data_IF_628241032263
#
_entry.id   IF_628241032263
#
_cell.length_a   1.000
_cell.length_b   1.000
_cell.length_c   1.000
_cell.angle_alpha   90.00
_cell.angle_beta   90.00
_cell.angle_gamma   90.00
#
_symmetry.space_group_name_H-M   'P 1'
#
loop_
_entity.id
_entity.type
_entity.pdbx_description
1 polymer ?
#
# COMPACT_ATOMS: atom_id res chain seq x y z
N UNK A 1 -17.03 -6.78 18.62
CA UNK A 1 -16.61 -7.14 17.04
C UNK A 1 -16.08 -5.54 16.42
N UNK A 2 -17.03 -4.98 16.31
CA UNK A 2 -16.61 -3.08 16.19
C UNK A 2 -15.60 -2.93 16.65
N UNK A 3 -15.12 -2.54 18.31
CA UNK A 3 -13.75 -2.22 19.02
C UNK A 3 -12.75 -3.01 18.45
N UNK A 4 -12.62 -3.89 18.09
CA UNK A 4 -11.37 -4.89 17.47
C UNK A 4 -11.32 -4.61 16.01
N UNK A 5 -11.84 -4.16 15.99
CA UNK A 5 -12.07 -3.94 14.07
C UNK A 5 -11.15 -2.65 13.52
N UNK A 6 -11.78 -1.18 14.77
CA UNK A 6 -11.56 -0.01 15.08
C UNK A 6 -10.19 -0.21 14.99
N UNK A 7 -9.95 -0.65 16.31
CA UNK A 7 -8.19 -0.87 16.66
C UNK A 7 -7.54 -1.35 16.07
N UNK A 8 -7.61 -2.51 15.19
CA UNK A 8 -6.71 -2.48 14.01
C UNK A 8 -6.88 -1.91 12.56
N UNK A 9 -7.87 -1.08 11.96
CA UNK A 9 -7.98 -0.10 11.44
C UNK A 9 -6.53 1.10 11.89
N UNK A 10 -6.89 1.42 13.10
CA UNK A 10 -6.30 2.60 13.74
C UNK A 10 -4.47 1.97 14.18
N UNK A 11 -4.39 0.95 13.94
CA UNK A 11 -3.13 0.00 14.54
C UNK A 11 -2.23 0.44 12.85
N UNK A 12 -3.03 0.45 12.21
CA UNK A 12 -2.42 0.02 10.11
C UNK A 12 -2.45 1.87 10.02
N UNK A 13 -3.14 2.29 10.09
CA UNK A 13 -3.11 3.90 10.03
C UNK A 13 -2.10 4.30 10.71
N UNK A 14 -2.22 4.32 11.96
CA UNK A 14 -0.59 4.50 12.39
C UNK A 14 0.79 4.38 11.99
N UNK A 15 0.75 3.14 11.27
CA UNK A 15 2.25 2.80 10.45
C UNK A 15 2.08 3.53 9.26
N UNK A 16 1.46 3.91 9.07
CA UNK A 16 1.55 5.36 7.94
C UNK A 16 2.22 4.44 6.54
N UNK A 17 3.55 5.11 5.78
CA UNK A 17 3.97 4.21 4.76
C UNK A 17 5.10 3.59 5.05
N UNK A 18 5.23 2.68 6.35
CA UNK A 18 5.85 1.52 7.15
C UNK A 18 4.86 0.48 7.64
N UNK A 19 4.11 0.17 6.50
CA UNK A 19 3.38 -0.85 6.82
C UNK A 19 3.93 -1.96 7.75
N UNK A 20 2.71 -2.89 8.44
CA UNK A 20 3.16 -4.41 9.12
C UNK A 20 2.81 -5.91 7.90
N UNK A 21 3.50 -6.04 8.76
CA UNK A 21 3.09 -7.59 7.85
C UNK A 21 1.85 -8.09 8.25
N UNK A 22 1.72 -8.91 8.48
CA UNK A 22 -0.08 -10.20 8.58
C UNK A 22 0.66 -10.31 9.98
N UNK A 23 1.66 -11.14 10.13
CA UNK A 23 2.47 -11.45 11.25
C UNK A 23 2.69 -9.98 12.12
N UNK A 24 3.16 -9.39 12.08
CA UNK A 24 3.34 -7.71 12.55
C UNK A 24 2.05 -7.48 13.38
N UNK A 25 1.23 -7.63 12.58
CA UNK A 25 -0.04 -6.85 12.51
C UNK A 25 -0.75 -7.64 13.72
N UNK A 26 -0.75 -9.42 13.36
CA UNK A 26 -1.50 -9.85 14.19
C UNK A 26 -0.64 -9.75 15.79
N UNK A 27 0.69 -9.94 15.54
CA UNK A 27 1.12 -9.75 17.44
C UNK A 27 0.61 -8.50 17.76
N UNK A 28 0.46 -7.43 17.19
CA UNK A 28 0.80 -6.50 17.77
C UNK A 28 -0.60 -6.01 17.88
N UNK A 29 -1.86 -6.74 17.46
CA UNK A 29 -3.25 -6.40 17.81
C UNK A 29 -3.65 -7.54 18.95
N UNK A 30 -2.83 -8.46 19.53
CA UNK A 30 -3.39 -9.43 20.47
C UNK A 30 -4.79 -10.45 20.14
N UNK A 31 -4.73 -10.40 18.88
CA UNK A 31 -5.81 -10.72 18.66
C UNK A 31 -5.23 -12.84 18.35
N UNK A 32 -6.69 -13.85 18.64
CA UNK A 32 -6.43 -14.66 18.19
C UNK A 32 -6.53 -15.22 15.99
N UNK A 33 -5.50 -15.48 15.41
CA UNK A 33 -5.50 -15.91 14.58
C UNK A 33 -6.68 -16.33 13.48
N UNK A 34 -7.48 -16.59 13.82
CA UNK A 34 -8.52 -17.78 13.02
C UNK A 34 -9.74 -16.45 13.11
N UNK A 35 -9.47 -15.77 14.00
CA UNK A 35 -10.62 -14.37 14.03
C UNK A 35 -9.55 -12.99 13.69
N UNK A 36 -8.15 -13.07 13.61
CA UNK A 36 -7.52 -11.89 12.90
C UNK A 36 -8.07 -11.92 11.08
N UNK A 37 -7.60 -13.17 10.78
CA UNK A 37 -7.65 -13.36 9.57
C UNK A 37 -9.23 -13.32 8.65
N UNK A 38 -10.09 -13.71 9.76
CA UNK A 38 -11.55 -13.26 9.35
C UNK A 38 -11.78 -11.81 9.14
N UNK A 39 -11.15 -10.85 10.37
CA UNK A 39 -11.25 -9.86 10.11
C UNK A 39 -10.90 -8.55 8.84
N UNK A 40 -9.53 -9.08 8.82
CA UNK A 40 -8.42 -8.90 7.85
C UNK A 40 -9.18 -8.91 6.33
N UNK A 41 -10.12 -10.40 6.03
CA UNK A 41 -11.03 -10.84 5.16
C UNK A 41 -12.23 -9.62 4.66
N UNK A 42 -12.32 -9.47 5.98
CA UNK A 42 -13.98 -8.33 6.01
C UNK A 42 -13.29 -6.73 5.67
N UNK A 43 -12.28 -6.47 6.01
CA UNK A 43 -11.96 -5.18 5.90
C UNK A 43 -11.12 -5.10 4.75
N UNK A 44 -10.56 -6.30 3.94
CA UNK A 44 -9.97 -5.83 2.59
C UNK A 44 -11.36 -5.94 1.62
N UNK A 45 -12.28 -6.85 1.57
CA UNK A 45 -13.62 -6.79 1.31
C UNK A 45 -14.64 -5.15 1.18
N UNK A 46 -14.43 -4.94 2.19
CA UNK A 46 -14.50 -3.51 2.64
C UNK A 46 -13.83 -2.04 1.85
N UNK A 47 -12.56 -2.67 1.47
CA UNK A 47 -12.14 -1.41 0.61
C UNK A 47 -11.32 -0.55 1.66
N UNK A 48 -11.44 -1.44 2.92
CA UNK A 48 -10.82 -0.52 4.28
C UNK A 48 -9.44 -0.60 4.26
N UNK A 49 -8.88 -1.81 3.98
CA UNK A 49 -7.21 -2.30 4.17
C UNK A 49 -7.18 -2.65 2.34
N UNK A 50 -5.84 -3.08 2.29
CA UNK A 50 -5.08 -3.19 0.91
C UNK A 50 -3.85 -3.63 1.68
N UNK A 51 -4.18 -4.91 0.71
CA UNK A 51 -2.68 -5.98 1.10
C UNK A 51 -1.84 -5.82 -0.26
N UNK A 52 -0.28 -5.60 0.06
CA UNK A 52 0.68 -4.98 -0.53
C UNK A 52 1.50 -5.71 -0.53
N UNK A 53 2.18 -6.20 -1.81
CA UNK A 53 3.06 -7.37 -2.12
C UNK A 53 2.96 -8.40 -1.37
N UNK A 54 1.92 -9.61 -0.96
CA UNK A 54 1.26 -10.32 -1.13
C UNK A 54 1.53 -10.77 0.87
N UNK A 55 1.90 -9.62 1.52
CA UNK A 55 2.62 -9.39 2.87
C UNK A 55 2.04 -8.38 3.76
N UNK A 56 2.35 -6.97 3.37
CA UNK A 56 2.35 -5.72 4.19
C UNK A 56 0.74 -5.76 4.20
N UNK A 57 0.29 -5.29 5.44
CA UNK A 57 -1.53 -4.50 5.36
C UNK A 57 -0.95 -3.11 5.62
N UNK A 58 -1.94 -2.52 4.36
CA UNK A 58 -1.94 -0.82 4.47
C UNK A 58 -3.69 -0.63 5.07
N UNK A 59 -3.74 0.23 5.46
CA UNK A 59 -4.61 0.83 5.67
C UNK A 59 -5.00 1.49 4.59
N UNK A 60 -6.32 1.76 4.13
CA UNK A 60 -6.89 2.65 2.60
C UNK A 60 -5.98 3.81 2.63
N UNK A 61 -5.91 4.78 4.12
CA UNK A 61 -5.92 6.23 3.67
C UNK A 61 -4.34 6.40 3.45
N UNK A 62 -3.43 5.88 4.20
CA UNK A 62 -1.81 5.91 3.26
C UNK A 62 -1.42 5.53 2.26
N UNK A 63 -2.16 3.37 1.93
CA UNK A 63 -2.07 3.65 0.64
C UNK A 63 -2.61 4.55 -0.52
N UNK A 64 -3.45 5.21 -0.24
CA UNK A 64 -4.19 6.26 -1.22
C UNK A 64 -3.17 7.64 -1.32
N UNK A 65 -3.04 8.24 0.06
CA UNK A 65 -1.77 8.63 -0.39
C UNK A 65 -0.63 8.43 -1.09
N UNK A 66 -0.46 7.07 -1.04
CA UNK A 66 0.97 7.18 -1.52
C UNK A 66 0.32 6.95 -3.29
N UNK A 67 -0.11 6.19 -3.52
CA UNK A 67 -0.93 6.08 -4.76
C UNK A 67 -1.13 7.74 -5.30
N UNK A 68 -1.73 8.81 -4.76
CA UNK A 68 -1.46 10.22 -5.43
C UNK A 68 -0.26 10.45 -5.44
N UNK A 69 1.10 10.69 -4.61
CA UNK A 69 2.06 10.95 -4.45
C UNK A 69 2.97 10.49 -5.61
N UNK A 70 2.91 8.98 -5.83
CA UNK A 70 3.08 8.48 -7.09
C UNK A 70 2.87 8.94 -8.52
N UNK A 71 1.62 8.99 -8.45
CA UNK A 71 1.03 9.76 -10.04
C UNK A 71 1.80 11.57 -9.87
N UNK A 72 1.76 12.32 -9.46
CA UNK A 72 2.01 13.58 -8.96
C UNK A 72 3.75 13.53 -9.61
N UNK A 73 4.61 12.37 -8.77
CA UNK A 73 6.08 12.47 -9.39
C UNK A 73 6.04 11.99 -10.87
N UNK A 74 5.16 11.30 -10.45
CA UNK A 74 5.37 10.76 -12.99
C UNK A 74 4.73 11.66 -13.36
N UNK A 75 3.72 12.44 -13.11
CA UNK A 75 3.52 13.73 -14.12
C UNK A 75 4.32 14.83 -14.40
N UNK A 76 4.79 15.23 -12.81
CA UNK A 76 5.83 15.55 -12.60
C UNK A 76 7.52 15.90 -13.74
N UNK A 77 7.58 14.78 -13.67
CA UNK A 77 9.24 14.40 -13.99
C UNK A 77 8.75 13.42 -15.68
N UNK A 78 7.85 13.05 -16.00
CA UNK A 78 7.36 11.96 -17.10
C UNK A 78 8.01 10.66 -16.73
N UNK A 79 8.65 10.86 -15.51
CA UNK A 79 9.19 9.08 -14.89
C UNK A 79 9.26 9.40 -13.64
N UNK A 80 9.08 8.39 -12.85
CA UNK A 80 9.05 8.23 -11.27
C UNK A 80 10.66 8.52 -10.96
N UNK A 81 10.49 9.17 -10.42
CA UNK A 81 11.96 9.99 -9.24
C UNK A 81 12.11 9.25 -8.26
N UNK A 82 12.55 7.77 -8.13
CA UNK A 82 12.61 6.63 -6.78
C UNK A 82 12.62 7.55 -5.52
N UNK A 83 14.29 8.51 -5.38
CA UNK A 83 14.68 9.05 -4.35
C UNK A 83 13.74 10.19 -3.94
N UNK A 84 13.19 11.31 -4.84
CA UNK A 84 11.60 11.97 -4.17
C UNK A 84 10.56 11.56 -3.93
N UNK A 85 10.53 10.44 -3.88
CA UNK A 85 9.29 9.89 -3.84
C UNK A 85 9.40 9.30 -2.48
N UNK A 86 10.59 8.24 -2.42
CA UNK A 86 10.77 7.84 -1.20
C UNK A 86 10.54 8.72 -0.37
N UNK A 87 11.16 10.19 -0.05
CA UNK A 87 11.48 11.01 0.70
C UNK A 87 10.19 11.61 1.19
N UNK A 88 9.72 12.06 0.14
CA UNK A 88 8.11 12.90 0.19
C UNK A 88 7.42 11.58 0.92
N UNK A 89 7.26 9.77 1.30
CA UNK A 89 6.83 8.92 1.86
C UNK A 89 7.13 9.03 3.25
N UNK A 90 8.25 9.16 3.47
CA UNK A 90 8.99 9.28 5.12
C UNK A 90 9.66 8.06 4.89
N UNK A 91 9.59 7.22 3.77
CA UNK A 91 10.12 5.51 3.93
C UNK A 91 11.40 5.05 3.55
N UNK A 92 11.40 3.61 3.24
CA UNK A 92 12.61 3.16 2.95
C UNK A 92 12.52 2.26 2.33
N UNK A 93 14.07 1.84 1.68
CA UNK A 93 13.82 0.89 0.50
C UNK A 93 12.95 -0.24 0.43
N UNK A 94 13.14 -1.05 2.24
CA UNK A 94 12.57 -2.02 2.62
C UNK A 94 10.81 -1.99 2.73
N UNK A 95 10.57 -1.27 2.35
CA UNK A 95 8.74 -0.65 2.22
C UNK A 95 8.53 -0.09 0.97
N UNK A 96 9.22 1.07 0.22
CA UNK A 96 8.95 1.20 -0.98
C UNK A 96 9.03 0.49 -2.10
N UNK A 97 10.14 -0.48 -2.48
CA UNK A 97 10.14 -1.93 -2.98
C UNK A 97 9.23 -2.26 -3.40
N UNK A 98 9.02 -3.06 -2.29
CA UNK A 98 7.69 -4.09 -2.53
C UNK A 98 6.41 -3.19 -2.50
N UNK A 99 5.95 -1.31 -2.32
CA UNK A 99 5.30 -0.99 -2.98
C UNK A 99 5.10 -0.45 -4.47
N UNK A 100 6.00 -0.53 -4.89
CA UNK A 100 6.29 -0.32 -6.34
C UNK A 100 6.00 -1.00 -7.17
N UNK A 101 6.40 -2.77 -6.66
CA UNK A 101 6.14 -3.70 -7.52
C UNK A 101 4.78 -4.02 -7.52
N UNK A 102 3.88 -3.84 -6.14
CA UNK A 102 2.59 -3.57 -6.17
C UNK A 102 1.76 -2.79 -7.14
N UNK A 103 2.27 -1.77 -7.14
CA UNK A 103 1.69 -0.12 -8.17
C UNK A 103 2.46 -1.29 -9.89
N UNK A 104 2.80 -1.74 -9.62
CA UNK A 104 3.53 -2.26 -11.61
C UNK A 104 2.36 -3.64 -11.69
N UNK A 105 2.30 -4.55 -10.84
CA UNK A 105 1.48 -5.64 -11.00
C UNK A 105 -0.06 -5.42 -10.98
N UNK A 106 -0.37 -4.08 -10.21
CA UNK A 106 -2.36 -3.55 -10.79
C UNK A 106 -1.99 -2.61 -12.18
N UNK A 107 -0.91 -2.45 -12.61
CA UNK A 107 -0.89 -1.78 -13.46
C UNK A 107 -0.79 -0.19 -13.31
N UNK A 108 -0.92 0.02 -12.58
CA UNK A 108 -0.73 2.04 -12.28
C UNK A 108 0.25 2.06 -13.00
N UNK A 109 1.89 1.55 -12.61
CA UNK A 109 3.04 1.75 -13.40
C UNK A 109 3.32 0.64 -14.11
N UNK A 110 4.97 1.06 -15.13
CA UNK A 110 5.27 -0.13 -15.48
C UNK A 110 6.67 0.44 -15.71
N UNK A 111 7.60 -0.56 -15.67
CA UNK A 111 8.90 -0.51 -15.95
C UNK A 111 9.37 -0.14 -17.44
N UNK A 112 10.16 0.82 -17.71
CA UNK A 112 10.64 1.13 -19.19
C UNK A 112 11.99 1.19 -19.17
N UNK A 113 13.27 0.47 -19.15
CA UNK A 113 14.14 0.20 -19.33
C UNK A 113 14.55 0.02 -17.93
N UNK A 114 14.96 1.69 -17.03
CA UNK A 114 16.06 1.27 -15.85
C UNK A 114 14.80 2.05 -15.01
N UNK A 115 13.97 3.21 -15.77
CA UNK A 115 12.79 4.14 -15.56
C UNK A 115 11.35 3.23 -14.79
N UNK A 116 10.35 3.80 -13.91
CA UNK A 116 9.36 3.33 -14.02
C UNK A 116 8.60 4.81 -14.21
N UNK A 117 7.35 4.14 -15.36
CA UNK A 117 6.32 5.73 -15.61
C UNK A 117 4.99 5.23 -15.55
N UNK A 118 3.87 6.01 -15.49
CA UNK A 118 2.62 5.57 -15.56
C UNK A 118 2.39 4.59 -16.68
N UNK A 119 1.31 3.99 -16.46
CA UNK A 119 0.83 3.28 -17.40
C UNK A 119 -0.16 4.12 -17.84
N UNK A 120 -0.18 4.76 -19.52
CA UNK A 120 -1.82 5.12 -19.81
C UNK A 120 -3.20 4.87 -19.90
N UNK A 121 -3.64 5.68 -19.01
CA UNK A 121 -5.21 5.15 -18.62
C UNK A 121 -5.81 5.16 -19.59
N UNK A 122 -5.48 5.60 -21.11
CA UNK A 122 -6.28 5.07 -22.27
C UNK A 122 -6.55 3.79 -22.54
N UNK A 123 -5.56 2.56 -22.25
CA UNK A 123 -5.79 1.11 -22.11
C UNK A 123 -6.95 0.35 -21.87
N UNK A 124 -7.23 1.07 -20.99
CA UNK A 124 -8.26 0.16 -19.40
C UNK A 124 -9.50 0.41 -19.70
N UNK A 125 -10.19 1.33 -20.26
CA UNK A 125 -11.31 1.51 -20.74
C UNK A 125 -12.10 1.17 -22.19
N UNK A 126 -12.16 -0.21 -22.29
CA UNK A 126 -12.98 -0.92 -23.12
C UNK A 126 -13.85 -2.28 -22.87
#
# INVERSE_FOLDING_TARGET
AARREEALLALLEKAGHKPLTEEEALAASGLERPFFQSLVRRLQSRGRIVRVAGKFLYHQGPYQEARRALIENCKARGALDIPLFRDRLGTTRKYLIPLLEHFDGIGLTARRGSNRVLRDETAGAS
#
